data_IF_511907360952
#
_entry.id   IF_511907360952
#
_cell.length_a   1.000
_cell.length_b   1.000
_cell.length_c   1.000
_cell.angle_alpha   90.00
_cell.angle_beta   90.00
_cell.angle_gamma   90.00
#
_symmetry.space_group_name_H-M   'P 1'
#
loop_
_entity.id
_entity.type
_entity.pdbx_description
1 polymer ?
#
# COMPACT_ATOMS: atom_id res chain seq x y z
N UNK A 1 70.71 17.58 -16.43
CA UNK A 1 70.24 17.02 -17.65
C UNK A 1 68.13 16.36 -17.85
N UNK A 2 67.87 17.29 -18.52
CA UNK A 2 66.76 17.37 -19.06
C UNK A 2 65.60 16.12 -19.48
N UNK A 3 64.82 16.75 -19.11
CA UNK A 3 64.07 16.44 -20.20
C UNK A 3 63.31 14.63 -19.90
N UNK A 4 61.28 14.84 -20.47
CA UNK A 4 60.50 15.61 -20.46
C UNK A 4 59.48 14.83 -19.75
N UNK A 5 58.54 16.08 -19.15
CA UNK A 5 57.16 16.29 -19.72
C UNK A 5 56.20 15.20 -20.07
N UNK A 6 55.17 15.21 -19.18
CA UNK A 6 54.20 14.25 -19.63
C UNK A 6 52.92 15.09 -18.71
N UNK A 7 51.85 15.09 -20.44
CA UNK A 7 50.58 15.93 -20.10
C UNK A 7 49.21 15.44 -19.61
N UNK A 8 49.05 16.09 -18.45
CA UNK A 8 47.94 15.14 -18.04
C UNK A 8 46.83 16.24 -18.68
N UNK A 9 46.50 15.29 -20.22
CA UNK A 9 44.84 15.50 -20.08
C UNK A 9 43.77 15.18 -19.42
N UNK A 10 43.40 16.20 -18.58
CA UNK A 10 42.06 16.12 -18.15
C UNK A 10 40.77 16.36 -19.09
N UNK A 11 40.33 15.41 -19.47
CA UNK A 11 38.88 15.00 -20.08
C UNK A 11 37.97 15.69 -19.34
N UNK A 12 38.06 16.88 -19.42
CA UNK A 12 36.17 17.01 -18.91
C UNK A 12 35.15 16.17 -19.62
N UNK A 13 34.44 15.30 -19.12
CA UNK A 13 33.44 14.30 -19.10
C UNK A 13 32.70 15.40 -19.06
N UNK A 14 31.91 15.76 -20.48
CA UNK A 14 30.79 16.74 -20.89
C UNK A 14 29.36 15.28 -20.68
N UNK A 15 29.53 15.87 -19.21
CA UNK A 15 27.69 15.30 -18.48
C UNK A 15 26.38 16.50 -19.21
N UNK A 16 26.05 16.51 -20.32
CA UNK A 16 25.23 16.71 -20.94
C UNK A 16 24.03 16.07 -20.31
N UNK A 17 23.69 16.39 -19.30
CA UNK A 17 22.22 15.91 -18.80
C UNK A 17 20.86 16.07 -19.86
N UNK A 18 20.85 14.85 -20.60
CA UNK A 18 19.85 14.99 -21.67
C UNK A 18 18.63 15.54 -20.54
N UNK A 19 18.07 16.80 -20.90
CA UNK A 19 17.01 17.31 -20.73
C UNK A 19 15.58 16.45 -21.60
N UNK A 20 15.31 15.37 -21.27
CA UNK A 20 14.35 15.29 -21.97
C UNK A 20 13.02 15.98 -21.38
N UNK A 21 12.61 16.47 -22.84
CA UNK A 21 11.64 17.04 -22.03
C UNK A 21 10.58 16.16 -21.31
N UNK A 22 9.96 16.78 -20.40
CA UNK A 22 8.45 16.18 -19.92
C UNK A 22 7.82 15.88 -20.59
N UNK A 23 7.78 14.24 -21.10
CA UNK A 23 6.67 13.48 -21.98
C UNK A 23 5.17 14.31 -21.29
N UNK A 24 4.39 14.85 -21.94
CA UNK A 24 3.10 15.65 -21.43
C UNK A 24 2.34 14.12 -20.44
N UNK A 25 2.04 14.29 -19.66
CA UNK A 25 1.98 13.51 -18.31
C UNK A 25 0.68 13.54 -18.64
N UNK A 26 -0.16 12.23 -18.82
CA UNK A 26 -1.61 11.69 -19.66
C UNK A 26 -2.77 12.18 -18.00
N UNK A 27 -3.39 12.83 -18.39
CA UNK A 27 -4.36 13.82 -17.09
C UNK A 27 -5.28 11.89 -17.53
N UNK A 28 -5.93 12.02 -16.01
CA UNK A 28 -6.88 11.01 -16.20
C UNK A 28 -8.33 11.99 -16.32
N UNK A 29 -9.09 11.61 -17.00
CA UNK A 29 -10.68 12.53 -17.26
C UNK A 29 -11.09 11.55 -16.22
N UNK A 30 -11.76 12.37 -15.09
CA UNK A 30 -12.53 11.70 -14.60
C UNK A 30 -14.06 12.49 -13.85
N UNK A 31 -14.99 12.17 -14.79
CA UNK A 31 -16.06 12.91 -14.20
C UNK A 31 -16.66 13.04 -12.58
N UNK A 32 -16.61 14.04 -11.67
CA UNK A 32 -17.51 14.34 -10.63
C UNK A 32 -18.53 14.08 -10.72
N UNK A 33 -19.33 14.39 -11.64
CA UNK A 33 -20.83 13.86 -11.26
C UNK A 33 -21.04 12.38 -11.38
N UNK A 34 -19.98 10.93 -11.49
CA UNK A 34 -20.09 10.04 -11.27
C UNK A 34 -19.78 9.44 -9.84
N UNK A 35 -19.40 10.35 -9.05
CA UNK A 35 -19.01 9.78 -7.76
C UNK A 35 -19.94 8.17 -7.10
N UNK A 36 -19.48 7.66 -6.81
CA UNK A 36 -20.57 6.62 -5.74
C UNK A 36 -20.57 7.27 -4.42
N UNK A 37 -22.19 7.24 -4.40
CA UNK A 37 -22.78 7.69 -2.45
C UNK A 37 -21.68 7.18 -1.54
N UNK A 38 -21.49 5.81 -1.49
CA UNK A 38 -20.88 4.76 -0.63
C UNK A 38 -19.38 5.10 -0.65
N UNK A 39 -19.05 5.39 0.49
CA UNK A 39 -17.69 4.83 0.64
C UNK A 39 -16.82 3.62 0.82
N UNK A 40 -16.13 3.55 -0.09
CA UNK A 40 -15.12 2.41 -0.34
C UNK A 40 -13.69 2.41 0.48
N UNK A 41 -13.04 1.07 0.45
CA UNK A 41 -12.05 1.51 1.06
C UNK A 41 -11.14 0.19 0.12
N UNK A 42 -10.09 0.90 -0.79
CA UNK A 42 -9.00 0.16 -1.83
C UNK A 42 -7.75 -0.17 -1.49
N UNK A 43 -7.38 -1.40 -1.59
CA UNK A 43 -6.00 -1.71 -1.06
C UNK A 43 -4.94 -2.06 -2.24
N UNK A 44 -4.05 -1.29 -2.36
CA UNK A 44 -3.13 -1.63 -3.78
C UNK A 44 -1.84 -2.03 -2.99
N UNK A 45 -1.74 -3.20 -3.63
CA UNK A 45 -0.57 -4.13 -3.34
C UNK A 45 0.93 -4.30 -4.40
N UNK A 46 1.85 -3.31 -3.15
CA UNK A 46 3.30 -3.47 -4.09
C UNK A 46 4.50 -4.48 -3.50
N UNK A 47 4.90 -4.98 -4.53
CA UNK A 47 6.45 -5.74 -4.06
C UNK A 47 7.40 -5.65 -5.29
N UNK A 48 8.32 -6.66 -4.42
CA UNK A 48 9.51 -5.98 -5.77
C UNK A 48 10.54 -5.24 -5.36
N UNK A 49 10.83 -5.26 -3.88
CA UNK A 49 11.16 -3.63 -2.76
C UNK A 49 12.98 -4.21 -2.99
N UNK A 50 13.53 -5.33 -3.78
CA UNK A 50 14.50 -5.82 -3.45
C UNK A 50 15.39 -5.47 -4.45
N UNK A 51 15.20 -5.89 -5.63
CA UNK A 51 15.99 -6.16 -6.97
C UNK A 51 16.17 -4.76 -8.13
N UNK A 52 14.99 -4.09 -7.88
CA UNK A 52 14.53 -3.30 -8.92
C UNK A 52 13.17 -2.31 -8.36
N UNK A 53 12.71 -1.56 -9.04
CA UNK A 53 11.71 -0.43 -8.95
C UNK A 53 10.72 -1.32 -8.15
N UNK A 54 10.11 -0.32 -7.33
CA UNK A 54 8.54 -1.16 -7.04
C UNK A 54 7.87 -1.33 -8.17
N UNK A 55 6.69 -2.48 -7.87
CA UNK A 55 5.67 -3.28 -8.99
C UNK A 55 4.89 -2.84 -8.33
N UNK A 56 3.59 -3.11 -9.19
CA UNK A 56 1.93 -2.70 -8.77
C UNK A 56 2.01 -4.46 -9.03
N UNK A 57 1.21 -5.22 -8.26
CA UNK A 57 0.85 -6.61 -8.29
C UNK A 57 -0.55 -6.86 -8.03
N UNK A 58 -0.94 -6.32 -7.74
CA UNK A 58 -2.83 -6.81 -7.37
C UNK A 58 -3.41 -5.17 -6.29
N UNK A 59 -5.33 -5.09 -6.52
CA UNK A 59 -5.74 -4.46 -5.84
C UNK A 59 -6.99 -5.51 -5.43
N UNK A 60 -7.39 -4.66 -4.10
CA UNK A 60 -8.21 -5.64 -3.47
C UNK A 60 -9.23 -4.04 -3.47
N UNK A 61 -10.82 -4.20 -3.50
CA UNK A 61 -11.88 -3.50 -3.43
C UNK A 61 -12.48 -3.83 -1.75
N UNK A 62 -13.05 -3.04 -0.76
CA UNK A 62 -13.98 -2.90 -0.04
C UNK A 62 -14.35 -2.45 -0.08
N UNK A 63 -15.82 -2.67 -0.68
CA UNK A 63 -17.02 -1.80 -0.49
C UNK A 63 -17.67 -2.06 1.17
N UNK A 64 -18.72 -0.91 1.63
CA UNK A 64 -19.24 -0.97 2.52
C UNK A 64 -20.52 -2.30 2.40
N UNK A 65 -20.13 -3.45 3.21
CA UNK A 65 -20.91 -4.63 3.48
C UNK A 65 -21.07 -4.68 4.48
N UNK A 66 -22.00 -4.97 5.37
CA UNK A 66 -22.16 -5.41 6.79
C UNK A 66 -21.69 -6.87 7.33
N UNK A 67 -20.59 -7.02 6.45
CA UNK A 67 -19.69 -8.30 6.37
C UNK A 67 -19.85 -8.60 7.72
N UNK A 68 -19.15 -8.15 9.01
CA UNK A 68 -19.02 -8.30 10.35
C UNK A 68 -20.05 -7.44 11.27
N UNK A 69 -20.57 -8.24 12.50
CA UNK A 69 -21.74 -7.22 13.16
C UNK A 69 -20.89 -6.69 13.61
N UNK A 70 -19.51 -6.69 14.05
CA UNK A 70 -18.59 -6.16 15.25
C UNK A 70 -17.59 -6.51 14.86
N UNK A 71 -16.69 -5.48 15.61
CA UNK A 71 -15.02 -5.53 15.80
C UNK A 71 -14.88 -6.62 16.63
N UNK A 72 -15.43 -7.30 17.71
CA UNK A 72 -14.71 -8.41 18.11
C UNK A 72 -14.87 -9.78 17.06
N UNK A 73 -15.96 -9.75 16.44
CA UNK A 73 -16.04 -10.64 15.07
C UNK A 73 -15.01 -10.35 14.26
N UNK A 74 -14.66 -9.55 13.49
CA UNK A 74 -13.80 -9.40 12.98
C UNK A 74 -11.83 -9.55 14.16
N UNK A 75 -11.62 -9.54 14.77
CA UNK A 75 -10.78 -10.25 15.55
C UNK A 75 -10.51 -11.22 16.04
N UNK A 76 -12.34 -12.00 16.11
CA UNK A 76 -12.15 -13.29 15.99
C UNK A 76 -11.71 -13.90 14.46
N UNK A 77 -12.18 -13.66 13.68
CA UNK A 77 -11.64 -14.04 12.13
C UNK A 77 -10.26 -13.59 12.33
N UNK A 78 -9.31 -12.66 12.65
CA UNK A 78 -7.64 -12.82 13.05
C UNK A 78 -7.15 -14.14 13.65
N UNK A 79 -7.91 -14.68 15.04
CA UNK A 79 -7.64 -15.48 15.45
C UNK A 79 -7.72 -16.74 14.85
N UNK A 80 -8.53 -17.08 14.02
CA UNK A 80 -8.66 -18.33 12.89
C UNK A 80 -7.65 -18.33 12.10
N UNK A 81 -6.90 -17.02 11.45
CA UNK A 81 -5.76 -17.57 10.31
C UNK A 81 -4.61 -17.81 10.74
N UNK A 82 -4.16 -17.54 12.19
CA UNK A 82 -3.19 -17.99 13.07
C UNK A 82 -4.00 -19.39 13.02
N UNK A 83 -3.24 -20.30 12.28
CA UNK A 83 -3.29 -21.80 12.54
C UNK A 83 -2.94 -22.57 14.14
N UNK A 84 -3.14 -21.82 15.20
CA UNK A 84 -3.22 -21.94 16.46
C UNK A 84 -3.67 -21.24 17.42
N UNK A 85 -3.84 -21.65 18.31
CA UNK A 85 -4.41 -20.61 19.86
C UNK A 85 -2.97 -19.08 19.17
N UNK A 86 -3.88 -18.05 19.02
CA UNK A 86 -3.14 -16.66 19.34
C UNK A 86 -3.28 -16.62 21.06
N UNK A 87 -2.38 -17.59 21.91
CA UNK A 87 -2.96 -17.47 23.06
C UNK A 87 -1.95 -16.45 23.25
N UNK A 88 -2.88 -15.42 24.00
CA UNK A 88 -2.00 -13.95 25.15
C UNK A 88 -1.31 -13.32 23.64
N UNK A 89 -1.85 -12.15 23.63
CA UNK A 89 -1.17 -11.06 22.91
C UNK A 89 -0.58 -10.32 23.94
N UNK A 90 0.50 -10.33 24.61
CA UNK A 90 0.75 -9.72 25.60
C UNK A 90 1.61 -8.89 24.91
N UNK A 91 0.97 -7.62 24.56
CA UNK A 91 1.67 -6.78 23.74
C UNK A 91 1.02 -6.07 22.10
N UNK A 92 -0.45 -6.10 22.87
CA UNK A 92 -1.08 -5.42 21.48
C UNK A 92 -0.86 -3.92 20.90
N UNK A 93 -0.68 -3.72 20.13
CA UNK A 93 -0.44 -2.43 19.19
C UNK A 93 -1.69 -1.74 19.20
N UNK A 94 -2.56 -1.09 19.64
CA UNK A 94 -4.18 -1.23 18.69
C UNK A 94 -4.28 0.15 18.45
N UNK A 95 -4.93 1.20 17.46
CA UNK A 95 -5.13 2.05 17.14
C UNK A 95 -5.74 2.64 16.19
N UNK A 96 -5.78 3.70 15.21
CA UNK A 96 -6.67 3.99 14.56
C UNK A 96 -5.92 5.16 13.53
N UNK A 97 -5.85 5.39 12.14
CA UNK A 97 -5.57 5.92 10.83
C UNK A 97 -6.52 6.22 10.31
N UNK A 98 -7.34 7.59 10.80
CA UNK A 98 -8.62 8.02 10.14
C UNK A 98 -9.54 6.66 10.67
N UNK A 99 -9.83 6.51 9.13
CA UNK A 99 -11.27 5.60 9.45
C UNK A 99 -10.99 3.84 9.54
N UNK A 100 -9.63 3.84 9.01
CA UNK A 100 -8.84 2.59 9.53
C UNK A 100 -8.44 2.31 10.88
N UNK A 101 -8.74 1.26 11.82
CA UNK A 101 -8.41 0.66 12.39
C UNK A 101 -7.74 -0.29 12.15
N UNK A 102 -6.59 -0.41 13.68
CA UNK A 102 -5.67 -1.49 12.95
C UNK A 102 -5.60 -2.51 14.45
N UNK A 103 -4.84 -3.62 14.13
CA UNK A 103 -4.69 -4.86 14.95
C UNK A 103 -3.63 -5.23 14.94
N UNK A 104 -2.27 -5.16 15.45
CA UNK A 104 -1.11 -5.45 15.06
C UNK A 104 -0.17 -6.42 16.51
N UNK A 105 -0.54 -7.78 16.11
CA UNK A 105 -0.15 -8.54 16.86
C UNK A 105 1.47 -8.96 16.65
N UNK A 106 2.15 -8.38 17.67
CA UNK A 106 4.00 -8.64 17.25
C UNK A 106 4.18 -9.49 17.43
N UNK A 107 5.14 -9.96 16.35
CA UNK A 107 5.36 -11.03 16.01
C UNK A 107 6.78 -12.25 17.20
N UNK A 108 6.26 -13.03 17.58
CA UNK A 108 6.81 -13.73 18.22
C UNK A 108 7.42 -14.85 17.30
N UNK A 109 6.97 -15.89 17.82
CA UNK A 109 6.60 -17.49 16.81
C UNK A 109 5.60 -17.26 15.80
N UNK A 110 4.71 -16.35 16.19
CA UNK A 110 3.11 -16.09 15.61
C UNK A 110 3.21 -14.71 15.76
N UNK A 111 2.67 -14.12 14.84
CA UNK A 111 2.01 -12.44 14.51
C UNK A 111 0.93 -12.22 13.81
N UNK A 112 0.47 -11.10 13.49
CA UNK A 112 -0.23 -10.69 12.72
C UNK A 112 -0.65 -9.13 12.01
N UNK A 113 -1.46 -8.84 11.32
CA UNK A 113 -1.99 -7.54 11.23
C UNK A 113 -3.33 -7.64 10.72
N UNK A 114 -4.58 -6.85 11.46
CA UNK A 114 -5.88 -6.77 10.61
C UNK A 114 -5.77 -5.37 10.45
N UNK A 115 -6.69 -4.77 9.43
CA UNK A 115 -7.02 -3.44 9.49
C UNK A 115 -8.91 -4.14 8.87
N UNK A 116 -9.66 -2.79 9.74
CA UNK A 116 -10.81 -2.96 9.51
C UNK A 116 -11.27 -1.90 9.06
N UNK A 117 -12.32 -1.46 8.44
CA UNK A 117 -13.21 -0.08 7.66
C UNK A 117 -13.90 0.33 9.11
N UNK A 118 -13.73 1.19 10.21
CA UNK A 118 -14.44 1.90 11.25
C UNK A 118 -16.02 2.21 11.33
N UNK A 119 -16.28 2.41 9.36
CA UNK A 119 -17.71 2.45 9.45
C UNK A 119 -18.21 1.27 9.10
N UNK A 120 -18.00 0.85 8.60
CA UNK A 120 -18.41 -1.12 7.66
C UNK A 120 -18.22 -2.07 8.69
N UNK A 121 -17.37 -1.89 9.71
CA UNK A 121 -16.16 -3.29 9.82
C UNK A 121 -15.97 -4.10 9.41
N UNK A 122 -15.29 -3.58 7.90
CA UNK A 122 -15.39 -5.14 7.21
C UNK A 122 -13.95 -5.01 6.69
N UNK A 123 -13.64 -6.31 7.03
CA UNK A 123 -11.59 -6.26 6.51
C UNK A 123 -11.33 -6.03 5.75
N UNK A 124 -10.34 -4.93 5.50
CA UNK A 124 -9.93 -4.67 4.54
C UNK A 124 -8.08 -5.29 4.38
N UNK A 125 -7.77 -5.56 5.06
CA UNK A 125 -6.52 -6.39 5.09
C UNK A 125 -6.60 -7.77 6.20
N UNK A 126 -5.86 -9.06 6.18
CA UNK A 126 -5.87 -9.57 7.07
C UNK A 126 -4.15 -10.44 7.57
N UNK A 127 -3.31 -10.21 7.55
CA UNK A 127 -2.44 -11.05 7.02
C UNK A 127 -1.73 -11.61 8.69
N UNK A 128 -0.79 -12.80 8.60
CA UNK A 128 -0.29 -13.84 9.80
C UNK A 128 1.04 -13.54 9.63
N UNK A 129 1.50 -13.51 10.43
CA UNK A 129 3.38 -13.23 10.76
C UNK A 129 4.09 -14.00 10.88
N UNK A 130 4.94 -15.13 10.53
CA UNK A 130 5.25 -16.49 11.01
C UNK A 130 6.77 -16.29 10.93
N UNK A 131 7.37 -17.01 12.19
CA UNK A 131 8.75 -17.04 12.82
C UNK A 131 9.45 -18.26 11.29
N UNK A 132 10.31 -17.70 10.46
CA UNK A 132 10.72 -19.30 9.95
C UNK A 132 10.18 -19.68 8.79
N UNK A 133 8.78 -19.54 8.01
CA UNK A 133 7.35 -19.79 7.74
C UNK A 133 7.10 -18.62 6.53
N UNK A 134 6.39 -19.13 5.91
CA UNK A 134 5.59 -18.20 5.22
C UNK A 134 3.86 -17.54 5.55
N UNK A 135 3.67 -16.20 6.01
CA UNK A 135 2.36 -16.07 6.35
C UNK A 135 1.49 -16.28 5.07
N UNK A 136 0.40 -16.59 5.87
CA UNK A 136 -1.14 -16.31 5.05
C UNK A 136 -1.46 -14.84 4.71
N UNK A 137 -1.72 -14.43 4.15
CA UNK A 137 -2.81 -13.31 3.64
C UNK A 137 -4.16 -13.59 3.53
N UNK A 138 -5.20 -12.71 4.11
CA UNK A 138 -6.23 -12.91 3.16
C UNK A 138 -7.19 -11.52 2.96
N UNK A 139 -7.90 -11.79 1.58
CA UNK A 139 -8.62 -10.57 1.45
C UNK A 139 -9.76 -10.71 1.37
N UNK A 140 -10.03 -9.38 0.98
CA UNK A 140 -11.68 -9.82 1.08
C UNK A 140 -12.67 -10.67 0.04
N UNK A 141 -13.35 -11.44 -0.31
CA UNK A 141 -13.43 -12.06 -1.05
C UNK A 141 -14.58 -11.73 -2.09
N UNK A 142 -14.62 -10.62 -2.09
CA UNK A 142 -15.63 -9.66 -3.18
C UNK A 142 -14.14 -8.87 -3.78
N UNK A 143 -13.91 -9.89 -4.30
CA UNK A 143 -12.88 -9.51 -5.96
C UNK A 143 -13.76 -9.21 -7.09
N UNK A 144 -14.86 -7.78 -7.65
CA UNK A 144 -14.89 -7.82 -8.75
C UNK A 144 -13.96 -7.47 -9.51
N UNK A 145 -13.77 -8.07 -11.29
CA UNK A 145 -13.22 -7.64 -12.16
C UNK A 145 -13.21 -6.05 -12.04
N UNK A 146 -12.27 -5.86 -11.51
CA UNK A 146 -11.90 -4.20 -11.95
C UNK A 146 -11.60 -4.23 -13.00
N UNK A 147 -11.71 -3.05 -14.02
CA UNK A 147 -10.98 -2.16 -15.13
C UNK A 147 -8.98 -2.30 -14.60
N UNK A 148 -8.59 -2.85 -15.90
CA UNK A 148 -6.88 -3.22 -15.62
C UNK A 148 -6.56 -1.10 -15.08
N UNK A 149 -5.78 -1.38 -13.63
CA UNK A 149 -5.13 -0.22 -13.67
C UNK A 149 -4.68 0.86 -14.32
N UNK A 150 -4.39 2.22 -14.61
CA UNK A 150 -3.83 2.86 -15.33
C UNK A 150 -2.57 3.73 -14.41
N UNK A 151 -1.55 3.57 -15.06
CA UNK A 151 -0.16 4.35 -14.06
C UNK A 151 0.27 5.21 -15.34
N UNK A 152 1.04 5.96 -14.54
CA UNK A 152 1.72 7.37 -15.32
C UNK A 152 0.93 8.41 -15.84
N UNK A 153 -0.24 8.89 -14.76
CA UNK A 153 -0.57 9.94 -14.85
C UNK A 153 -0.06 11.08 -14.04
N UNK A 154 -0.93 12.40 -14.33
CA UNK A 154 -0.27 13.28 -13.32
C UNK A 154 -0.42 12.83 -12.01
N UNK A 155 0.45 12.95 -11.24
CA UNK A 155 0.33 12.83 -9.34
C UNK A 155 -0.89 13.40 -8.48
N UNK A 156 -1.75 12.98 -8.73
CA UNK A 156 -2.81 13.48 -7.86
C UNK A 156 -2.39 13.25 -6.46
N UNK A 157 -3.18 13.95 -5.07
CA UNK A 157 -2.94 13.92 -4.03
C UNK A 157 -1.96 14.18 -3.24
N UNK A 158 -1.56 14.26 -1.63
CA UNK A 158 -0.66 14.98 -1.00
C UNK A 158 1.06 13.99 -1.87
N UNK A 159 2.25 15.24 -1.16
CA UNK A 159 3.36 14.42 -1.19
C UNK A 159 3.10 13.68 0.05
N UNK A 160 4.26 12.91 0.18
CA UNK A 160 4.61 11.54 0.52
C UNK A 160 4.55 11.99 2.57
N UNK A 161 5.07 12.84 2.57
CA UNK A 161 5.46 13.68 4.05
C UNK A 161 3.78 14.05 4.56
N UNK A 162 2.82 13.90 3.74
CA UNK A 162 0.89 14.37 3.98
C UNK A 162 0.99 12.89 4.62
N UNK A 163 1.50 11.51 4.33
CA UNK A 163 0.83 10.16 4.02
C UNK A 163 1.06 9.29 5.39
N UNK A 164 0.26 8.96 5.85
CA UNK A 164 0.45 8.37 7.54
C UNK A 164 0.81 7.40 6.71
N UNK A 165 1.92 6.50 7.56
CA UNK A 165 2.95 5.37 7.44
C UNK A 165 2.71 4.76 9.17
N UNK A 166 1.40 3.62 8.79
CA UNK A 166 1.74 2.90 9.40
C UNK A 166 2.67 2.04 10.16
N UNK A 167 3.01 2.41 11.46
CA UNK A 167 4.29 1.52 11.97
C UNK A 167 4.51 -0.05 11.92
N UNK A 168 4.99 -0.48 11.65
CA UNK A 168 5.69 -2.01 12.41
C UNK A 168 6.66 -2.04 12.95
N UNK A 169 7.30 -2.93 13.26
CA UNK A 169 8.13 -3.09 14.28
C UNK A 169 9.80 -2.89 13.20
N UNK A 170 9.74 -3.20 11.98
CA UNK A 170 10.63 -3.52 10.97
C UNK A 170 10.51 -2.27 10.26
N UNK A 171 9.89 -1.69 9.72
CA UNK A 171 9.80 -0.77 9.11
C UNK A 171 8.98 0.44 9.01
N UNK A 172 9.81 1.24 9.86
CA UNK A 172 9.29 2.40 10.34
C UNK A 172 9.57 4.21 9.31
N UNK A 173 9.95 3.59 8.05
CA UNK A 173 9.96 4.29 6.85
C UNK A 173 10.72 3.81 5.94
N UNK A 174 10.38 3.19 4.92
CA UNK A 174 11.24 2.89 4.08
C UNK A 174 11.23 3.70 2.63
N UNK A 175 12.12 3.61 1.96
CA UNK A 175 12.15 4.44 0.19
C UNK A 175 11.01 3.28 -0.07
N UNK A 176 10.68 1.92 -0.39
CA UNK A 176 9.90 1.12 -1.06
C UNK A 176 8.32 1.95 -0.46
N UNK A 177 8.04 2.16 0.74
CA UNK A 177 6.86 2.92 1.16
C UNK A 177 6.71 4.02 0.40
N UNK A 178 7.53 4.87 -0.06
CA UNK A 178 7.56 6.25 -0.73
C UNK A 178 7.32 5.95 -2.58
N UNK A 179 8.21 5.01 -2.75
CA UNK A 179 7.95 4.61 -3.98
C UNK A 179 6.51 3.56 -4.79
N UNK A 180 5.92 3.08 -3.38
CA UNK A 180 4.37 2.57 -3.69
C UNK A 180 3.80 3.75 -4.06
N UNK A 181 4.06 4.35 -2.89
CA UNK A 181 2.93 5.66 -3.53
C UNK A 181 3.37 6.68 -3.99
N UNK A 182 4.60 6.87 -4.33
CA UNK A 182 4.79 7.54 -5.81
C UNK A 182 4.02 7.14 -6.73
N UNK A 183 4.21 5.61 -6.81
CA UNK A 183 3.44 4.86 -8.35
C UNK A 183 1.92 4.79 -8.19
N UNK A 184 1.49 5.05 -6.82
CA UNK A 184 -0.28 4.53 -6.59
C UNK A 184 -0.98 6.06 -6.83
N UNK A 185 -0.05 7.01 -6.36
CA UNK A 185 -0.70 8.94 -6.92
C UNK A 185 -0.42 9.37 -8.44
N UNK A 186 0.39 8.04 -9.00
CA UNK A 186 0.13 8.33 -10.64
C UNK A 186 -0.94 7.12 -11.27
N UNK A 187 -1.93 6.68 -10.62
CA UNK A 187 -2.58 5.61 -10.77
C UNK A 187 -3.76 6.50 -11.34
N UNK A 188 -5.05 6.09 -12.01
CA UNK A 188 -6.17 6.21 -12.88
C UNK A 188 -6.81 6.17 -10.61
N UNK A 189 -7.03 5.09 -10.57
CA UNK A 189 -7.49 4.63 -9.26
C UNK A 189 -7.69 6.13 -7.94
N UNK A 190 -6.43 6.84 -7.91
CA UNK A 190 -6.49 7.72 -7.23
C UNK A 190 -6.68 8.97 -7.66
N UNK A 191 -6.64 9.10 -8.60
CA UNK A 191 -7.75 10.06 -9.54
C UNK A 191 -8.65 10.34 -9.59
N UNK A 192 -9.93 9.46 -9.35
CA UNK A 192 -11.17 8.77 -8.59
C UNK A 192 -11.43 9.16 -7.47
N UNK A 193 -10.45 8.82 -6.65
CA UNK A 193 -11.16 9.35 -5.48
C UNK A 193 -10.43 10.66 -5.22
N UNK A 194 -9.74 11.93 -5.87
CA UNK A 194 -9.44 13.15 -5.74
C UNK A 194 -10.38 13.38 -6.38
N UNK A 195 -11.09 12.93 -6.96
CA UNK A 195 -11.83 13.78 -8.15
C UNK A 195 -13.51 13.55 -7.14
N UNK A 196 -13.77 12.85 -6.30
CA UNK A 196 -14.81 12.62 -5.35
C UNK A 196 -15.09 13.50 -4.25
N UNK A 197 -13.54 14.00 -3.61
CA UNK A 197 -13.46 14.59 -2.30
C UNK A 197 -12.31 14.27 -1.44
N UNK A 198 -12.39 14.32 -0.28
CA UNK A 198 -11.56 13.92 0.62
C UNK A 198 -11.51 12.77 1.34
N UNK A 199 -10.24 12.35 0.87
CA UNK A 199 -9.87 10.64 1.28
C UNK A 199 -8.60 10.26 2.09
N UNK A 200 -8.92 9.53 2.76
CA UNK A 200 -7.68 9.21 3.77
C UNK A 200 -6.64 7.78 3.24
N UNK A 201 -5.48 7.98 3.44
CA UNK A 201 -4.62 6.87 2.73
C UNK A 201 -3.20 6.93 4.06
N UNK A 202 -3.14 5.50 3.81
CA UNK A 202 -2.73 4.42 4.87
C UNK A 202 -1.78 3.43 3.93
N UNK A 203 -0.16 3.64 4.44
CA UNK A 203 0.88 2.96 3.81
C UNK A 203 1.35 2.32 4.56
N UNK A 204 1.66 0.74 4.42
CA UNK A 204 1.84 -0.33 5.82
C UNK A 204 2.63 -1.06 4.89
N UNK A 205 3.98 -1.83 5.13
CA UNK A 205 4.70 -2.50 4.93
C UNK A 205 4.52 -4.30 5.41
N UNK A 206 3.93 -5.03 4.95
CA UNK A 206 3.81 -6.68 5.31
C UNK A 206 4.80 -7.40 4.82
N UNK A 207 5.41 -7.69 6.36
CA UNK A 207 6.19 -9.10 6.15
C UNK A 207 5.66 -10.17 6.56
N UNK A 208 5.36 -11.37 5.85
CA UNK A 208 5.28 -12.65 6.09
C UNK A 208 6.26 -13.29 6.98
N UNK A 209 6.90 -12.87 7.31
CA UNK A 209 7.60 -14.03 8.34
C UNK A 209 8.50 -13.03 9.14
N UNK A 210 8.85 -13.56 10.10
CA UNK A 210 9.84 -12.90 11.04
C UNK A 210 11.41 -13.36 10.82
N UNK A 211 12.18 -12.13 10.34
CA UNK A 211 13.42 -12.54 10.71
C UNK A 211 13.80 -12.06 8.63
N UNK A 212 12.55 -11.79 8.21
CA UNK A 212 12.98 -11.55 6.97
C UNK A 212 12.65 -10.17 7.12
N UNK A 213 13.44 -9.42 6.45
CA UNK A 213 13.52 -7.74 6.51
C UNK A 213 13.74 -7.88 5.14
N UNK A 214 14.02 -9.14 4.47
CA UNK A 214 14.11 -9.92 3.13
C UNK A 214 12.65 -9.26 2.14
N UNK A 215 13.52 -7.69 1.42
CA UNK A 215 12.39 -6.98 0.56
C UNK A 215 12.02 -7.52 -0.12
N UNK A 216 12.36 -8.46 -0.87
CA UNK A 216 11.63 -9.38 -2.03
C UNK A 216 10.32 -10.22 -1.58
N UNK A 217 10.05 -10.49 -0.58
CA UNK A 217 8.78 -11.21 0.21
C UNK A 217 8.20 -10.27 0.63
N UNK A 218 8.31 -8.96 1.37
CA UNK A 218 7.86 -8.00 1.58
C UNK A 218 6.99 -7.60 0.57
N UNK A 219 5.78 -6.64 1.38
CA UNK A 219 4.90 -6.03 0.16
C UNK A 219 4.20 -4.51 1.00
N UNK A 220 4.26 -3.26 0.03
CA UNK A 220 3.95 -2.20 0.34
C UNK A 220 1.85 -2.52 0.39
N UNK A 221 1.63 -2.03 0.94
CA UNK A 221 -0.48 -2.07 1.35
C UNK A 221 -0.35 -0.52 0.91
N UNK A 222 -0.81 -0.06 -0.21
CA UNK A 222 -1.38 1.42 -0.01
C UNK A 222 -2.85 1.11 0.31
N UNK A 223 -3.30 1.62 1.26
CA UNK A 223 -4.86 1.86 1.60
C UNK A 223 -5.25 2.43 1.52
N UNK A 224 -6.58 2.83 0.76
CA UNK A 224 -7.12 4.28 0.47
C UNK A 224 -8.89 4.14 1.11
N UNK A 225 -9.23 5.02 1.28
CA UNK A 225 -10.41 4.84 2.17
C UNK A 225 -11.00 6.45 1.38
N UNK A 226 -12.13 6.62 0.74
CA UNK A 226 -12.67 7.58 0.45
C UNK A 226 -14.32 7.33 -0.53
N UNK A 227 -14.70 8.35 -1.15
CA UNK A 227 -15.74 8.45 -2.13
C UNK A 227 -15.00 7.96 -3.64
N UNK A 228 -15.06 7.24 -4.34
CA UNK A 228 -14.66 7.45 -5.84
C UNK A 228 -15.79 7.15 -6.91
N UNK A 229 -15.24 7.08 -7.84
CA UNK A 229 -16.63 7.16 -8.65
C UNK A 229 -16.31 5.24 -9.28
N UNK A 230 -17.78 5.33 -9.77
CA UNK A 230 -18.66 4.21 -10.14
C UNK A 230 -18.08 3.11 -10.75
N UNK A 231 -17.02 3.72 -11.30
CA UNK A 231 -16.41 2.64 -12.42
C UNK A 231 -15.65 1.25 -12.25
N UNK A 232 -15.30 1.88 -10.58
CA UNK A 232 -14.03 0.46 -9.96
C UNK A 232 -15.67 -0.61 -8.95
N UNK A 233 -16.76 -0.02 -8.81
CA UNK A 233 -17.57 -1.15 -8.13
C UNK A 233 -18.57 -1.54 -8.88
N UNK A 234 -18.58 -1.85 -10.03
CA UNK A 234 -19.76 -2.33 -10.98
C UNK A 234 -19.72 -3.59 -10.55
N UNK A 235 -19.91 -4.48 -9.41
CA UNK A 235 -20.09 -5.27 -8.96
C UNK A 235 -21.56 -5.63 -9.68
N UNK A 236 -21.41 -6.94 -10.79
CA UNK A 236 -22.55 -7.21 -11.22
C UNK A 236 -23.64 -8.68 -10.58
#
# INVERSE_FOLDING_TARGET
>A
MRDAVDDTETGALDTAADTAEPKDLVQFDVDPTECDPRRVTSVLSFGGLGEGAVAFEDVAFVVASEQFASFEEAQAMLASLCSGPCYGFPGEDQGAFGELEYFYAREGDFGGALFIDRQTFDPVFAGTIVWMGGGGRYWPSAQSPVDPLRFGGSPVAPEFSGVVVAPNSHWTSSPAAQEAWELARSSDLLASYEACGDFSVVVWVYTPSVGLTDPEVAKVLVMVTGQTTGRWLDIE
#
